data_IF_134299234385
#
_entry.id   IF_134299234385
#
_cell.length_a   1.000
_cell.length_b   1.000
_cell.length_c   1.000
_cell.angle_alpha   90.00
_cell.angle_beta   90.00
_cell.angle_gamma   90.00
#
_symmetry.space_group_name_H-M   'P 1'
#
loop_
_entity.id
_entity.type
_entity.pdbx_description
1 polymer ?
#
# COMPACT_ATOMS: atom_id res chain seq x y z
N UNK A 1 -35.91 18.22 17.29
CA UNK A 1 -34.17 17.92 15.90
C UNK A 1 -32.66 17.58 16.67
N UNK A 2 -32.76 16.45 17.72
CA UNK A 2 -31.72 16.15 17.99
C UNK A 2 -30.87 15.35 18.47
N UNK A 3 -31.95 13.88 17.76
CA UNK A 3 -31.73 12.90 17.88
C UNK A 3 -30.94 11.88 17.00
N UNK A 4 -30.74 13.29 15.40
CA UNK A 4 -30.32 12.46 14.43
C UNK A 4 -28.63 12.53 14.10
N UNK A 5 -28.26 13.55 14.82
CA UNK A 5 -26.91 13.98 14.88
C UNK A 5 -25.89 12.76 16.13
N UNK A 6 -26.39 12.30 16.67
CA UNK A 6 -25.43 11.07 17.30
C UNK A 6 -25.06 10.31 16.59
N UNK A 7 -26.29 9.52 15.58
CA UNK A 7 -26.50 8.30 14.89
C UNK A 7 -25.25 8.37 13.97
N UNK A 8 -25.37 9.86 13.05
CA UNK A 8 -24.40 10.38 12.32
C UNK A 8 -22.70 10.18 13.02
N UNK A 9 -22.29 10.68 14.14
CA UNK A 9 -21.19 10.12 14.43
C UNK A 9 -20.82 9.30 14.65
N UNK A 10 -21.42 8.31 15.24
CA UNK A 10 -21.01 6.53 15.53
C UNK A 10 -20.74 6.04 14.11
N UNK A 11 -21.75 6.29 12.80
CA UNK A 11 -21.11 5.76 11.16
C UNK A 11 -19.85 6.36 11.21
N UNK A 12 -19.68 7.62 11.33
CA UNK A 12 -18.36 8.11 10.70
C UNK A 12 -16.78 7.80 11.28
N UNK A 13 -17.14 6.77 12.73
CA UNK A 13 -16.33 6.02 13.68
C UNK A 13 -15.73 4.95 12.76
N UNK A 14 -16.93 4.35 12.39
CA UNK A 14 -16.46 2.82 11.86
C UNK A 14 -15.92 2.83 10.62
N UNK A 15 -16.07 3.21 9.82
CA UNK A 15 -15.36 3.88 8.31
C UNK A 15 -13.92 4.41 8.36
N UNK A 16 -13.15 4.91 9.64
CA UNK A 16 -11.95 5.13 9.81
C UNK A 16 -10.79 4.05 10.18
N UNK A 17 -11.47 2.81 10.45
CA UNK A 17 -10.91 1.51 10.86
C UNK A 17 -10.22 0.67 9.51
N UNK A 18 -10.84 1.20 8.48
CA UNK A 18 -10.45 0.02 7.13
C UNK A 18 -9.37 0.29 6.51
N UNK A 19 -8.52 0.89 6.57
CA UNK A 19 -7.32 2.11 6.29
C UNK A 19 -6.43 1.53 6.79
N UNK A 20 -6.50 0.57 7.93
CA UNK A 20 -4.74 -0.31 8.29
C UNK A 20 -4.90 -1.92 8.24
N UNK A 21 -3.59 -2.00 7.74
CA UNK A 21 -3.38 -3.76 7.37
C UNK A 21 -3.37 -3.80 9.20
N UNK A 22 -3.95 -5.09 9.20
CA UNK A 22 -3.81 -5.73 10.62
C UNK A 22 -2.28 -6.36 11.08
N UNK A 23 -2.09 -5.51 11.72
CA UNK A 23 -0.36 -6.18 12.12
C UNK A 23 -0.56 -6.70 13.93
N UNK A 24 0.12 -7.79 13.54
CA UNK A 24 0.25 -8.94 14.32
C UNK A 24 0.59 -8.28 16.00
N UNK A 25 0.39 -9.14 16.94
CA UNK A 25 0.30 -8.68 18.18
C UNK A 25 2.21 -8.85 18.42
N UNK A 26 2.53 -9.71 17.89
CA UNK A 26 4.16 -9.63 17.59
C UNK A 26 4.82 -8.29 16.80
N UNK A 27 4.64 -7.55 15.85
CA UNK A 27 4.70 -6.78 14.93
C UNK A 27 4.51 -5.52 16.34
N UNK A 28 3.58 -5.12 16.49
CA UNK A 28 3.13 -4.31 17.32
C UNK A 28 4.08 -4.12 18.77
N UNK A 29 4.38 -5.37 19.41
CA UNK A 29 5.24 -5.60 20.49
C UNK A 29 7.03 -5.16 20.15
N UNK A 30 7.04 -5.67 18.85
CA UNK A 30 8.54 -5.21 18.24
C UNK A 30 8.59 -3.72 17.96
N UNK A 31 7.60 -3.00 17.51
CA UNK A 31 7.80 -1.84 16.57
C UNK A 31 7.29 -0.62 18.35
N UNK A 32 6.89 -0.91 19.09
CA UNK A 32 6.19 0.11 20.07
C UNK A 32 6.80 0.90 20.90
N UNK A 33 7.93 0.90 21.03
CA UNK A 33 8.77 1.68 21.36
C UNK A 33 9.97 2.39 20.67
N UNK A 34 9.78 2.57 19.25
CA UNK A 34 10.23 2.96 18.39
C UNK A 34 9.55 4.06 17.53
N UNK A 35 10.27 5.02 17.22
CA UNK A 35 10.11 6.83 16.66
C UNK A 35 10.56 7.00 15.81
N UNK A 36 10.68 7.36 14.56
CA UNK A 36 11.61 7.99 13.57
C UNK A 36 12.06 9.09 14.48
N UNK A 37 13.93 9.23 14.65
CA UNK A 37 14.46 10.43 15.08
C UNK A 37 14.22 11.66 13.55
N UNK A 38 14.31 11.22 13.02
CA UNK A 38 13.96 12.41 12.00
C UNK A 38 13.40 12.51 10.93
N UNK A 39 12.52 13.01 9.93
CA UNK A 39 11.87 13.27 9.34
C UNK A 39 11.73 14.22 7.97
N UNK A 40 12.39 13.26 6.59
CA UNK A 40 12.74 14.25 5.64
C UNK A 40 11.82 13.89 4.52
N UNK A 41 11.79 15.40 3.73
CA UNK A 41 10.47 15.37 2.66
C UNK A 41 11.42 15.20 1.61
N UNK A 42 10.67 14.42 0.80
CA UNK A 42 10.83 14.44 -0.66
C UNK A 42 10.43 15.18 -1.51
N UNK A 43 10.85 16.54 -2.21
CA UNK A 43 10.16 16.68 -3.35
C UNK A 43 10.91 17.09 -4.64
N UNK A 44 11.38 16.21 -5.21
CA UNK A 44 11.74 16.57 -6.39
C UNK A 44 11.32 17.01 -8.01
N UNK A 45 11.95 16.91 -8.94
CA UNK A 45 11.44 17.70 -9.99
C UNK A 45 12.19 17.30 -11.06
N UNK A 46 11.52 16.69 -12.33
CA UNK A 46 11.97 16.20 -13.74
C UNK A 46 12.89 17.47 -14.04
N UNK A 47 13.42 17.19 -15.21
CA UNK A 47 14.34 18.56 -16.16
C UNK A 47 13.65 19.70 -16.43
N UNK A 48 12.33 19.10 -17.40
CA UNK A 48 11.61 20.57 -17.39
C UNK A 48 10.92 20.83 -16.65
N UNK A 49 11.03 20.73 -15.03
CA UNK A 49 10.46 21.50 -13.94
C UNK A 49 8.96 20.74 -13.15
N UNK A 50 8.50 19.94 -14.00
CA UNK A 50 7.55 19.00 -13.31
C UNK A 50 7.77 17.96 -12.28
N UNK A 51 6.75 18.10 -11.28
CA UNK A 51 7.50 17.34 -10.26
C UNK A 51 7.48 15.87 -10.47
N UNK A 52 8.55 15.43 -10.19
CA UNK A 52 8.93 13.63 -10.18
C UNK A 52 8.53 12.92 -8.66
N UNK A 53 8.53 13.92 -7.72
CA UNK A 53 8.18 11.91 -6.81
C UNK A 53 8.37 13.10 -5.11
N UNK A 54 7.18 12.83 -4.83
CA UNK A 54 6.83 14.01 -3.29
C UNK A 54 6.54 13.03 -2.31
N UNK A 55 6.60 13.12 -1.28
CA UNK A 55 6.56 12.37 0.06
C UNK A 55 7.64 12.30 0.95
N UNK A 56 7.41 11.22 1.53
CA UNK A 56 8.53 11.64 3.28
C UNK A 56 9.63 10.02 3.37
N UNK A 57 10.47 10.23 3.74
CA UNK A 57 11.40 9.17 4.34
C UNK A 57 11.30 9.68 5.98
N UNK A 58 11.33 8.54 6.74
CA UNK A 58 11.49 7.95 8.34
C UNK A 58 13.06 8.02 8.31
N UNK A 59 13.75 8.49 9.47
CA UNK A 59 15.03 8.04 9.75
C UNK A 59 14.49 7.48 10.84
N UNK A 60 15.69 6.43 11.53
CA UNK A 60 15.47 5.64 12.71
C UNK A 60 17.00 5.02 12.68
N UNK A 61 17.91 5.67 13.92
CA UNK A 61 18.90 5.87 14.74
C UNK A 61 19.38 5.09 15.32
N UNK A 62 19.76 3.59 15.37
CA UNK A 62 20.10 2.94 16.70
C UNK A 62 22.07 3.27 16.35
N UNK A 63 22.40 2.54 17.62
CA UNK A 63 23.70 3.24 18.05
C UNK A 63 25.08 2.44 16.88
N UNK A 64 24.53 1.61 15.51
CA UNK A 64 25.54 1.12 14.97
C UNK A 64 24.96 1.41 13.55
N UNK A 65 24.07 2.05 13.26
CA UNK A 65 23.08 1.99 12.20
C UNK A 65 21.81 3.50 11.88
N UNK A 66 21.92 3.85 10.64
CA UNK A 66 21.25 5.09 10.05
C UNK A 66 19.93 3.79 9.28
N UNK A 67 18.92 4.04 9.44
CA UNK A 67 18.09 3.37 8.31
C UNK A 67 17.00 4.61 8.10
N UNK A 68 16.85 4.34 6.34
CA UNK A 68 15.85 5.14 6.01
C UNK A 68 14.93 4.77 5.53
N UNK A 69 13.51 5.02 5.40
CA UNK A 69 12.16 4.27 4.84
C UNK A 69 11.07 5.57 5.15
N UNK A 70 10.43 4.51 3.83
CA UNK A 70 9.44 5.90 2.91
C UNK A 70 8.19 5.76 4.18
N UNK A 71 7.64 6.77 4.49
CA UNK A 71 6.46 6.55 5.35
C UNK A 71 5.03 7.72 4.38
N UNK A 72 4.39 7.50 5.04
CA UNK A 72 3.34 7.90 5.07
C UNK A 72 2.85 7.84 3.38
N UNK A 73 1.77 9.10 2.34
CA UNK A 73 1.67 9.22 1.41
C UNK A 73 2.71 9.45 0.25
N UNK A 74 3.49 8.44 -0.34
CA UNK A 74 4.18 8.72 -1.64
C UNK A 74 3.82 8.73 -2.93
N UNK A 75 4.07 9.94 -3.80
CA UNK A 75 3.66 10.11 -5.34
C UNK A 75 4.87 9.81 -6.18
N UNK A 76 4.57 9.07 -6.83
CA UNK A 76 5.55 9.70 -8.28
C UNK A 76 5.03 9.85 -9.43
N UNK A 77 5.39 10.61 -10.87
CA UNK A 77 4.92 11.32 -11.15
C UNK A 77 5.64 10.82 -13.45
N UNK A 78 4.73 11.22 -13.67
CA UNK A 78 5.10 10.85 -14.96
C UNK A 78 6.02 12.25 -15.56
N UNK A 79 6.90 12.25 -16.70
CA UNK A 79 7.55 13.64 -16.97
C UNK A 79 6.61 14.11 -17.78
N UNK A 80 5.44 13.92 -17.87
CA UNK A 80 4.00 14.79 -18.14
C UNK A 80 3.83 15.56 -17.36
N UNK A 81 3.81 15.10 -15.98
CA UNK A 81 3.38 15.58 -14.71
C UNK A 81 2.01 14.82 -14.17
N UNK A 82 1.84 13.58 -15.25
CA UNK A 82 0.50 12.71 -14.59
C UNK A 82 1.15 11.80 -13.32
N UNK A 83 0.32 11.27 -12.73
CA UNK A 83 0.56 10.80 -11.27
C UNK A 83 1.04 9.27 -12.24
N UNK A 84 1.57 8.56 -11.39
CA UNK A 84 2.55 7.19 -12.23
C UNK A 84 1.98 6.10 -11.01
N UNK A 85 2.03 6.60 -9.63
CA UNK A 85 2.10 5.76 -8.78
C UNK A 85 2.06 6.45 -7.63
N UNK A 86 0.57 5.91 -6.53
CA UNK A 86 0.55 6.42 -5.13
C UNK A 86 0.72 5.27 -4.44
N UNK A 87 1.61 5.52 -3.40
CA UNK A 87 1.85 4.68 -2.35
C UNK A 87 1.38 5.12 -1.25
N UNK A 88 0.65 4.00 -0.10
CA UNK A 88 0.92 4.60 1.23
C UNK A 88 1.74 3.55 2.31
N UNK A 89 2.81 4.36 2.92
CA UNK A 89 3.55 3.09 4.12
C UNK A 89 2.64 3.50 5.18
N UNK A 90 3.19 2.69 6.26
CA UNK A 90 3.10 2.59 7.42
C UNK A 90 4.59 3.70 7.65
N UNK A 91 4.67 3.20 9.71
CA UNK A 91 5.74 4.29 9.59
C UNK A 91 7.23 3.51 9.37
N UNK A 92 7.50 1.83 9.62
CA UNK A 92 8.35 1.03 9.33
C UNK A 92 8.85 1.16 7.69
N UNK A 93 7.87 1.53 6.85
CA UNK A 93 7.99 1.45 5.45
C UNK A 93 7.62 0.40 4.85
N UNK A 94 6.91 -0.62 5.10
CA UNK A 94 5.91 -1.75 4.82
C UNK A 94 4.96 -0.36 4.01
N UNK A 95 4.54 -1.35 3.09
CA UNK A 95 3.84 -0.52 1.89
C UNK A 95 2.13 -1.31 2.78
N UNK A 96 1.84 -0.21 2.52
CA UNK A 96 0.04 -0.64 3.31
C UNK A 96 -1.12 -0.64 1.74
N UNK A 97 -0.30 0.62 1.01
CA UNK A 97 -1.58 0.57 -0.12
C UNK A 97 -0.74 1.32 -1.33
N UNK A 98 -0.73 0.91 -2.46
CA UNK A 98 -0.16 1.19 -3.99
C UNK A 98 -1.27 1.13 -4.86
N UNK A 99 -1.08 2.02 -5.42
CA UNK A 99 -1.99 2.26 -7.06
C UNK A 99 -0.78 2.77 -8.01
N UNK A 100 -1.34 1.80 -9.27
CA UNK A 100 -0.36 2.21 -10.91
C UNK A 100 -1.54 2.53 -11.98
N UNK A 101 -0.96 3.53 -12.33
CA UNK A 101 -1.89 4.43 -13.24
C UNK A 101 -0.84 4.15 -14.47
N UNK A 102 -1.51 4.67 -15.92
CA UNK A 102 -0.51 4.46 -16.84
C UNK A 102 -0.59 6.28 -17.09
N UNK A 103 0.07 6.92 -18.43
CA UNK A 103 0.48 8.26 -18.18
C UNK A 103 -1.15 8.42 -18.91
N UNK A 104 -2.00 7.86 -18.76
CA UNK A 104 -3.37 8.88 -19.46
C UNK A 104 -4.49 9.29 -18.20
N UNK A 105 -3.88 8.70 -17.15
CA UNK A 105 -3.94 9.00 -15.70
C UNK A 105 -5.02 7.46 -14.91
N UNK A 106 -5.15 6.42 -15.93
CA UNK A 106 -6.16 5.25 -15.93
C UNK A 106 -5.44 3.96 -14.87
N UNK A 107 -6.12 3.60 -13.88
CA UNK A 107 -5.48 2.48 -12.94
C UNK A 107 -5.84 1.32 -13.71
N UNK A 108 -3.96 0.93 -13.34
CA UNK A 108 -3.34 -0.80 -14.44
C UNK A 108 -3.38 -1.66 -13.08
N UNK A 109 -3.26 -1.14 -11.61
CA UNK A 109 -2.81 -1.91 -10.83
C UNK A 109 -3.19 -1.46 -9.18
N UNK A 110 -3.72 -2.14 -8.29
CA UNK A 110 -4.18 -1.56 -6.68
C UNK A 110 -3.36 -2.80 -6.19
N UNK A 111 -2.85 -2.53 -5.38
CA UNK A 111 -2.48 -3.29 -4.38
C UNK A 111 -2.62 -2.63 -2.76
N UNK A 112 -3.37 -3.83 -1.94
CA UNK A 112 -3.88 -3.54 -0.66
C UNK A 112 -2.99 -4.75 0.55
N UNK A 113 -2.39 -4.37 1.67
CA UNK A 113 -2.23 -4.77 2.56
C UNK A 113 -2.96 -5.41 3.57
N UNK A 114 -2.93 -6.86 3.56
CA UNK A 114 -4.05 -6.83 4.80
C UNK A 114 -3.56 -7.30 5.85
N UNK A 115 -2.65 -7.95 5.65
CA UNK A 115 -1.78 -8.26 7.39
C UNK A 115 -0.25 -8.00 7.23
N UNK A 116 0.55 -7.95 8.54
CA UNK A 116 1.65 -7.82 8.65
C UNK A 116 1.90 -8.75 9.51
N UNK A 117 3.06 -9.64 10.10
CA UNK A 117 3.20 -10.06 11.06
C UNK A 117 4.83 -10.14 11.02
N UNK A 118 5.73 -10.70 11.96
CA UNK A 118 6.84 -11.09 11.97
C UNK A 118 7.15 -11.82 13.49
N UNK A 119 8.24 -12.32 12.82
CA UNK A 119 9.50 -13.26 14.04
C UNK A 119 10.20 -13.07 14.80
N UNK A 120 10.76 -11.40 14.13
CA UNK A 120 12.11 -11.22 14.97
C UNK A 120 11.36 -10.53 16.35
N UNK A 121 12.79 -10.58 16.93
CA UNK A 121 12.49 -10.54 18.44
C UNK A 121 12.86 -8.56 18.75
N UNK A 122 13.98 -7.65 18.59
CA UNK A 122 14.11 -7.09 18.11
C UNK A 122 14.02 -6.14 17.00
N UNK A 123 14.48 -4.41 16.99
CA UNK A 123 14.25 -3.56 16.01
C UNK A 123 15.52 -3.66 14.86
N UNK A 124 16.57 -4.09 15.56
CA UNK A 124 17.99 -4.11 14.61
C UNK A 124 17.77 -4.77 13.65
N UNK A 125 17.26 -6.06 13.80
CA UNK A 125 17.00 -7.12 12.87
C UNK A 125 15.41 -7.06 12.49
N UNK A 126 14.61 -6.43 12.78
CA UNK A 126 13.60 -6.10 11.94
C UNK A 126 13.91 -4.96 10.80
N UNK A 127 14.56 -4.07 11.24
CA UNK A 127 14.84 -3.19 10.17
C UNK A 127 16.00 -3.63 9.35
N UNK A 128 16.89 -4.11 9.45
CA UNK A 128 18.09 -4.98 8.73
C UNK A 128 17.97 -5.63 7.50
N UNK A 129 16.57 -6.22 7.66
CA UNK A 129 16.19 -7.70 6.68
C UNK A 129 14.76 -7.59 5.82
N UNK A 130 15.19 -7.22 4.70
CA UNK A 130 14.01 -7.42 3.57
C UNK A 130 12.71 -8.39 4.01
N UNK A 131 13.17 -9.26 4.57
CA UNK A 131 12.72 -11.26 4.77
C UNK A 131 12.02 -10.91 6.54
N UNK A 132 12.28 -9.89 7.25
CA UNK A 132 11.53 -10.22 8.76
C UNK A 132 10.56 -9.93 9.12
N UNK A 133 9.62 -9.89 8.04
CA UNK A 133 8.42 -9.92 7.92
C UNK A 133 7.71 -10.31 7.13
N UNK A 134 6.38 -11.13 7.26
CA UNK A 134 5.15 -12.06 6.21
C UNK A 134 4.38 -10.56 6.15
N UNK A 135 3.89 -10.64 4.57
CA UNK A 135 2.97 -9.74 4.21
C UNK A 135 2.10 -10.50 3.38
N UNK A 136 0.41 -10.60 4.05
CA UNK A 136 -0.39 -11.15 3.12
C UNK A 136 -0.50 -9.56 2.11
N UNK A 137 -1.00 -10.02 0.77
CA UNK A 137 -1.15 -8.59 0.04
C UNK A 137 -2.56 -9.22 -0.80
N UNK A 138 -3.64 -8.22 -0.99
CA UNK A 138 -4.32 -8.36 -2.07
C UNK A 138 -4.11 -7.71 -3.40
N UNK A 139 -3.98 -8.25 -4.83
CA UNK A 139 -3.40 -7.84 -5.48
C UNK A 139 -4.94 -7.77 -6.87
N UNK A 140 -4.86 -6.60 -7.83
CA UNK A 140 -6.04 -6.20 -8.35
C UNK A 140 -5.25 -5.54 -9.83
N UNK A 141 -5.65 -5.95 -10.89
CA UNK A 141 -5.61 -5.75 -12.17
C UNK A 141 -6.32 -5.30 -12.64
N UNK A 142 -5.89 -4.35 -13.93
CA UNK A 142 -7.31 -3.93 -14.96
C UNK A 142 -6.71 -3.66 -16.11
N UNK A 143 -7.48 -4.03 -16.87
CA UNK A 143 -7.11 -4.29 -18.55
C UNK A 143 -8.35 -3.74 -19.35
N UNK A 144 -8.31 -3.06 -20.69
CA UNK A 144 -9.06 -2.44 -21.33
C UNK A 144 -9.82 -3.09 -22.49
N UNK A 145 -10.91 -3.47 -22.19
CA UNK A 145 -11.84 -4.57 -23.44
C UNK A 145 -12.58 -3.65 -24.62
N UNK A 146 -12.07 -3.93 -25.65
CA UNK A 146 -12.68 -3.08 -26.91
C UNK A 146 -14.17 -3.59 -27.37
N UNK A 147 -14.76 -4.58 -26.58
CA UNK A 147 -16.19 -5.40 -26.43
C UNK A 147 -17.08 -3.81 -25.71
N UNK A 148 -16.42 -3.25 -24.69
CA UNK A 148 -17.33 -2.28 -24.61
C UNK A 148 -16.64 -1.38 -23.95
N UNK A 149 -15.59 -0.89 -24.86
CA UNK A 149 -15.09 0.31 -24.64
C UNK A 149 -15.02 0.90 -23.60
N UNK A 150 -14.01 0.04 -22.35
CA UNK A 150 -13.95 0.26 -21.14
C UNK A 150 -12.86 -0.38 -20.17
N UNK A 151 -12.92 0.22 -18.78
CA UNK A 151 -11.30 -0.82 -18.49
C UNK A 151 -12.27 -1.67 -17.20
N UNK A 152 -11.61 -2.49 -17.50
CA UNK A 152 -12.41 -3.70 -15.82
C UNK A 152 -11.44 -4.32 -15.63
N UNK A 153 -12.50 -4.88 -14.46
CA UNK A 153 -11.24 -5.62 -13.26
C UNK A 153 -10.99 -6.81 -14.00
N UNK A 154 -9.50 -7.50 -14.34
CA UNK A 154 -9.28 -8.19 -14.84
C UNK A 154 -9.07 -9.89 -14.56
N UNK A 155 -8.59 -9.23 -13.11
CA UNK A 155 -7.91 -10.59 -12.23
C UNK A 155 -7.51 -10.11 -10.92
N UNK A 156 -7.80 -10.92 -9.77
CA UNK A 156 -7.37 -10.48 -8.49
C UNK A 156 -7.17 -11.89 -7.42
N UNK A 157 -6.49 -11.66 -6.37
CA UNK A 157 -6.01 -12.60 -5.80
C UNK A 157 -5.02 -12.21 -5.08
N UNK A 158 -5.19 -13.13 -3.36
CA UNK A 158 -3.94 -12.93 -2.45
C UNK A 158 -2.32 -13.11 -2.83
N UNK A 159 -1.23 -12.62 -2.48
CA UNK A 159 -0.26 -13.36 -2.60
C UNK A 159 0.31 -13.21 -0.90
N UNK A 160 1.38 -14.05 -0.57
CA UNK A 160 2.22 -14.10 0.86
C UNK A 160 3.72 -13.83 0.02
N UNK A 161 4.18 -12.72 0.83
CA UNK A 161 5.83 -12.52 0.30
C UNK A 161 5.78 -12.67 -1.13
N UNK A 162 5.04 -11.98 -1.89
CA UNK A 162 5.42 -11.77 -3.55
C UNK A 162 4.93 -12.89 -4.15
N UNK A 163 4.76 -14.31 -3.45
CA UNK A 163 3.96 -15.78 -4.00
C UNK A 163 2.43 -15.61 -3.79
N UNK A 164 1.64 -16.06 -5.29
CA UNK A 164 0.07 -16.16 -5.19
C UNK A 164 -0.37 -16.90 -4.16
N UNK A 165 -1.05 -17.10 -3.28
CA UNK A 165 -1.77 -18.22 -2.12
C UNK A 165 -3.39 -17.83 -2.57
N UNK A 166 -3.99 -18.91 -2.27
CA UNK A 166 -5.23 -19.36 -2.74
C UNK A 166 -6.15 -19.09 -4.21
N UNK A 167 -7.17 -18.71 -3.94
CA UNK A 167 -8.30 -18.20 -5.19
C UNK A 167 -7.96 -17.59 -5.74
N UNK A 168 -7.22 -17.18 -6.88
CA UNK A 168 -7.37 -16.35 -7.92
C UNK A 168 -8.32 -16.11 -9.06
N UNK A 169 -8.97 -15.51 -9.06
CA UNK A 169 -10.23 -15.02 -9.89
C UNK A 169 -9.86 -13.92 -11.25
N UNK A 170 -10.31 -14.64 -12.21
CA UNK A 170 -10.09 -13.69 -13.71
C UNK A 170 -11.78 -13.67 -14.11
N UNK A 171 -11.90 -12.51 -14.61
CA UNK A 171 -13.38 -11.79 -14.76
C UNK A 171 -12.41 -11.28 -16.56
N UNK A 172 -14.48 -11.42 -16.77
CA UNK A 172 -14.58 -11.00 -18.39
C UNK A 172 -15.05 -9.87 -18.11
N UNK A 173 -15.06 -9.18 -19.65
CA UNK A 173 -15.14 -7.55 -19.51
C UNK A 173 -16.51 -6.94 -18.61
N UNK A 174 -17.85 -8.12 -18.66
CA UNK A 174 -19.16 -7.58 -18.20
C UNK A 174 -18.98 -8.18 -16.71
N UNK A 175 -17.58 -8.36 -16.11
CA UNK A 175 -17.55 -8.71 -14.85
C UNK A 175 -17.77 -9.75 -14.33
N UNK A 176 -18.20 -10.93 -15.35
CA UNK A 176 -18.38 -12.80 -14.94
C UNK A 176 -17.41 -13.16 -14.35
N UNK A 177 -17.45 -14.19 -13.77
CA UNK A 177 -15.97 -15.17 -13.37
C UNK A 177 -16.00 -15.67 -14.44
N UNK A 178 -14.61 -15.76 -15.17
CA UNK A 178 -14.43 -16.28 -16.36
C UNK A 178 -13.23 -17.27 -16.03
N UNK A 179 -12.59 -17.56 -14.68
CA UNK A 179 -11.70 -18.58 -14.53
C UNK A 179 -11.24 -18.28 -12.79
N UNK A 180 -11.85 -19.65 -12.12
CA UNK A 180 -10.78 -19.36 -11.05
C UNK A 180 -9.93 -20.12 -10.84
N UNK A 181 -8.65 -19.74 -10.26
CA UNK A 181 -7.45 -20.85 -10.11
C UNK A 181 -6.78 -21.07 -8.69
N UNK A 182 -6.74 -22.33 -7.83
CA UNK A 182 -6.44 -22.35 -6.67
C UNK A 182 -4.66 -22.48 -6.92
N UNK A 183 -3.67 -22.13 -5.71
CA UNK A 183 -2.41 -21.74 -5.69
C UNK A 183 -1.94 -22.53 -4.36
#
# INVERSE_FOLDING_TARGET
>A
MKKNLKLATIILMIFVESISAQHSENFKRVTANFKPSDTTLINTKHKNGNKKEFGFYYTYTSDNYKYERSAGKHTRYYYSGGIMTESYYDNFGILLKWKHYNSFGVLMEEIQTLSIDTNEKDLDTFLNSDKSYDIIILEKKYEFSPKICGWFLFKEGKRKNGKKIGKWIKYDPYGDIKKIKEH
#
